data_IF_822956238211
#
_entry.id   IF_822956238211
#
_cell.length_a   1.000
_cell.length_b   1.000
_cell.length_c   1.000
_cell.angle_alpha   90.00
_cell.angle_beta   90.00
_cell.angle_gamma   90.00
#
_symmetry.space_group_name_H-M   'P 1'
#
loop_
_entity.id
_entity.type
_entity.pdbx_description
1 polymer ?
#
# COMPACT_ATOMS: atom_id res chain seq x y z
N UNK A 1 -20.73 -10.16 -19.80
CA UNK A 1 -19.28 -10.62 -20.65
C UNK A 1 -18.11 -9.77 -19.47
N UNK A 2 -18.38 -10.52 -18.22
CA UNK A 2 -17.48 -9.90 -17.04
C UNK A 2 -15.91 -9.99 -17.79
N UNK A 3 -14.51 -8.83 -17.62
CA UNK A 3 -13.11 -9.45 -17.99
C UNK A 3 -12.84 -10.37 -17.36
N UNK A 4 -11.96 -11.25 -17.25
CA UNK A 4 -11.43 -12.03 -16.21
C UNK A 4 -9.82 -11.27 -15.80
N UNK A 5 -9.74 -10.03 -16.43
CA UNK A 5 -8.38 -9.42 -16.33
C UNK A 5 -8.14 -9.39 -14.71
N UNK A 6 -8.91 -9.29 -13.92
CA UNK A 6 -8.49 -7.99 -12.19
C UNK A 6 -8.46 -9.42 -10.85
N UNK A 7 -8.92 -11.11 -11.43
CA UNK A 7 -8.39 -11.91 -10.66
C UNK A 7 -6.60 -12.31 -11.21
N UNK A 8 -6.34 -11.91 -12.08
CA UNK A 8 -5.04 -12.89 -12.32
C UNK A 8 -3.57 -11.24 -11.91
N UNK A 9 -3.93 -10.03 -11.54
CA UNK A 9 -3.51 -9.22 -11.26
C UNK A 9 -3.76 -8.95 -9.39
N UNK A 10 -4.35 -9.43 -9.27
CA UNK A 10 -4.26 -9.77 -7.69
C UNK A 10 -3.50 -10.77 -6.93
N UNK A 11 -3.62 -12.09 -7.83
CA UNK A 11 -2.99 -13.32 -7.64
C UNK A 11 -1.53 -13.24 -7.72
N UNK A 12 -0.76 -12.55 -9.07
CA UNK A 12 0.39 -12.26 -9.48
C UNK A 12 0.80 -10.94 -7.93
N UNK A 13 0.35 -10.42 -7.58
CA UNK A 13 0.93 -8.96 -6.62
C UNK A 13 0.82 -9.64 -5.25
N UNK A 14 -0.09 -10.60 -4.58
CA UNK A 14 0.20 -11.16 -3.97
C UNK A 14 1.66 -12.15 -3.49
N UNK A 15 1.12 -13.01 -4.62
CA UNK A 15 2.80 -14.45 -4.41
C UNK A 15 3.99 -13.51 -4.95
N UNK A 16 4.42 -12.62 -5.76
CA UNK A 16 5.33 -12.08 -5.69
C UNK A 16 5.82 -10.92 -5.25
N UNK A 17 4.70 -10.24 -4.25
CA UNK A 17 5.27 -9.44 -3.28
C UNK A 17 5.57 -9.97 -1.63
N UNK A 18 5.86 -11.21 -1.50
CA UNK A 18 6.59 -12.07 -0.32
C UNK A 18 7.75 -12.96 -1.08
N UNK A 19 8.02 -12.90 -1.80
CA UNK A 19 9.46 -13.87 -2.25
C UNK A 19 10.88 -12.17 -2.69
N UNK A 20 10.23 -11.15 -2.97
CA UNK A 20 11.19 -10.53 -2.93
C UNK A 20 11.42 -9.56 -2.09
N UNK A 21 11.41 -9.50 -0.56
CA UNK A 21 12.02 -8.97 0.56
C UNK A 21 13.63 -9.15 0.36
N UNK A 22 14.35 -9.27 -0.61
CA UNK A 22 15.77 -9.04 -0.91
C UNK A 22 16.10 -8.37 -2.53
N UNK A 23 16.33 -7.48 -2.82
CA UNK A 23 17.17 -7.33 -3.90
C UNK A 23 16.42 -6.75 -5.03
N UNK A 24 15.48 -5.58 -4.77
CA UNK A 24 16.89 -4.93 -6.37
C UNK A 24 16.59 -3.29 -6.25
N UNK A 25 17.61 -3.26 -5.63
CA UNK A 25 18.61 -1.50 -5.31
C UNK A 25 18.78 -1.23 -7.11
N UNK A 26 18.00 -1.35 -7.95
CA UNK A 26 18.49 -0.70 -9.48
C UNK A 26 17.92 0.80 -9.51
N UNK A 27 19.48 1.31 -8.91
CA UNK A 27 19.66 3.06 -9.38
C UNK A 27 19.33 2.87 -11.25
N UNK A 28 18.30 2.54 -12.08
CA UNK A 28 17.79 3.62 -12.45
C UNK A 28 18.71 5.08 -12.42
N UNK A 29 19.60 5.76 -13.43
CA UNK A 29 20.19 7.09 -13.24
C UNK A 29 19.00 8.17 -13.72
N UNK A 30 18.91 8.73 -12.03
CA UNK A 30 18.29 10.10 -11.48
C UNK A 30 16.67 9.45 -10.38
N UNK A 31 16.36 8.19 -10.52
CA UNK A 31 15.48 7.96 -9.56
C UNK A 31 15.56 7.26 -8.68
N UNK A 32 14.99 7.63 -7.69
CA UNK A 32 15.14 7.43 -6.15
C UNK A 32 13.75 6.21 -5.63
N UNK A 33 13.95 5.51 -4.77
CA UNK A 33 12.73 4.39 -4.48
C UNK A 33 13.03 5.21 -2.85
N UNK A 34 12.15 5.54 -2.11
CA UNK A 34 11.49 5.42 -1.03
C UNK A 34 10.69 5.20 -0.24
N UNK A 35 10.79 4.22 1.05
CA UNK A 35 9.93 3.42 1.83
C UNK A 35 9.51 4.38 2.60
N UNK A 36 8.06 4.37 2.58
CA UNK A 36 7.58 6.28 3.84
C UNK A 36 5.64 5.45 3.76
N UNK A 37 4.99 6.14 4.66
CA UNK A 37 3.98 6.25 5.19
C UNK A 37 3.30 7.58 5.03
N UNK A 38 1.72 7.50 4.25
CA UNK A 38 1.32 9.04 4.22
C UNK A 38 0.84 9.33 5.39
N UNK A 39 0.99 10.83 5.63
CA UNK A 39 1.01 11.85 6.84
C UNK A 39 -0.78 12.74 6.60
N UNK A 40 -0.06 13.17 5.55
CA UNK A 40 -1.44 14.48 5.16
C UNK A 40 -1.47 15.03 4.27
N UNK A 41 -2.53 14.82 3.80
CA UNK A 41 -3.12 16.00 2.27
C UNK A 41 -2.72 17.24 2.92
N UNK A 42 -2.07 17.71 1.74
CA UNK A 42 -1.96 19.44 1.76
C UNK A 42 -2.56 19.99 0.39
N UNK A 43 -2.81 19.27 -1.04
CA UNK A 43 -3.53 19.63 -2.00
C UNK A 43 -4.20 18.71 -2.13
N UNK A 44 -5.64 18.58 -3.11
CA UNK A 44 -5.87 19.41 -2.76
C UNK A 44 -6.79 19.57 -1.57
N UNK A 45 -7.20 20.91 -0.89
CA UNK A 45 -7.47 20.93 0.65
C UNK A 45 -8.87 21.00 0.56
N UNK A 46 -9.30 19.72 1.43
CA UNK A 46 -10.92 19.63 1.88
C UNK A 46 -11.32 18.46 1.90
N UNK A 47 -12.60 17.83 2.37
CA UNK A 47 -12.95 16.42 2.16
C UNK A 47 -13.65 16.14 0.86
N UNK A 48 -13.31 16.95 -0.33
CA UNK A 48 -14.07 16.52 -1.82
C UNK A 48 -13.61 14.95 -2.44
N UNK A 49 -14.34 14.12 -2.98
CA UNK A 49 -13.65 13.11 -3.53
C UNK A 49 -12.35 13.58 -4.68
N UNK A 50 -11.20 13.31 -4.51
CA UNK A 50 -10.30 13.38 -5.33
C UNK A 50 -10.34 12.40 -6.42
N UNK A 51 -10.30 12.73 -7.91
CA UNK A 51 -10.23 12.26 -9.07
C UNK A 51 -9.35 11.35 -8.95
N UNK A 52 -9.26 10.49 -9.20
CA UNK A 52 -7.91 9.40 -10.12
C UNK A 52 -7.06 9.96 -10.82
N UNK A 53 -6.85 11.25 -11.34
CA UNK A 53 -6.90 12.25 -12.31
C UNK A 53 -6.03 12.84 -11.95
N UNK A 54 -6.20 13.61 -10.67
CA UNK A 54 -5.89 14.96 -9.83
C UNK A 54 -4.50 14.69 -9.15
N UNK A 55 -4.18 15.92 -9.41
CA UNK A 55 -2.69 16.25 -9.12
C UNK A 55 -3.27 16.62 -7.51
N UNK A 56 -1.72 16.13 -6.89
CA UNK A 56 -1.85 16.11 -5.13
C UNK A 56 -0.28 16.14 -4.95
N UNK A 57 -0.53 16.98 -3.40
CA UNK A 57 0.47 17.27 -2.66
C UNK A 57 0.32 16.78 -1.43
N UNK A 58 0.98 15.77 -0.89
CA UNK A 58 0.78 15.14 0.40
C UNK A 58 2.44 15.17 1.35
N UNK A 59 2.10 14.89 2.49
CA UNK A 59 3.58 14.52 3.10
C UNK A 59 3.55 13.34 3.75
N UNK A 60 4.57 12.63 3.83
CA UNK A 60 4.75 11.50 3.76
C UNK A 60 5.71 11.02 5.13
N UNK A 61 6.20 10.11 5.76
CA UNK A 61 6.94 9.98 7.06
C UNK A 61 7.64 8.87 6.33
N UNK A 62 9.31 9.31 6.13
CA UNK A 62 9.83 8.19 5.85
C UNK A 62 10.20 7.06 6.24
N UNK A 63 10.26 5.85 6.39
CA UNK A 63 10.36 4.37 7.11
C UNK A 63 11.47 4.13 7.62
N UNK A 64 12.61 4.63 6.67
CA UNK A 64 13.98 4.38 6.70
C UNK A 64 14.64 5.66 7.03
N UNK A 65 16.27 5.85 7.86
CA UNK A 65 16.64 7.16 8.21
C UNK A 65 17.12 7.67 6.88
N UNK A 66 16.42 9.03 6.53
CA UNK A 66 16.77 9.24 5.13
C UNK A 66 17.87 10.57 6.07
N UNK A 67 18.61 10.80 5.09
CA UNK A 67 19.60 11.98 5.08
C UNK A 67 19.43 13.03 3.75
N UNK A 68 19.58 14.42 3.83
CA UNK A 68 19.92 15.35 2.95
C UNK A 68 21.17 15.59 2.42
N UNK A 69 21.71 16.58 1.50
CA UNK A 69 22.94 16.53 1.29
C UNK A 69 23.92 17.10 2.22
N UNK A 70 23.37 18.27 2.93
CA UNK A 70 23.94 18.34 4.44
C UNK A 70 23.78 17.52 5.54
N UNK A 71 23.60 16.31 5.51
CA UNK A 71 23.79 15.17 6.39
C UNK A 71 22.23 15.21 7.68
N UNK A 72 21.68 16.07 7.43
CA UNK A 72 20.34 16.54 8.15
C UNK A 72 18.99 15.80 8.05
N UNK A 73 18.79 14.73 9.20
CA UNK A 73 17.78 13.72 8.80
C UNK A 73 16.45 14.93 8.17
N UNK A 74 15.92 13.61 7.71
CA UNK A 74 14.75 13.96 6.75
C UNK A 74 13.52 13.46 7.69
N UNK A 75 12.76 14.04 8.28
CA UNK A 75 11.81 13.86 8.59
C UNK A 75 10.28 13.45 7.94
N UNK A 76 10.60 14.20 6.92
CA UNK A 76 8.88 14.43 6.55
C UNK A 76 9.58 14.25 4.77
N UNK A 77 8.58 14.02 4.47
CA UNK A 77 8.86 14.06 2.67
C UNK A 77 7.53 14.45 2.32
N UNK A 78 8.35 15.65 0.98
CA UNK A 78 7.04 16.63 0.70
C UNK A 78 6.69 15.44 -1.19
N UNK A 79 5.94 14.80 -0.95
CA UNK A 79 5.49 14.44 -2.21
C UNK A 79 4.45 15.12 -2.80
N UNK A 80 4.81 14.86 -4.44
CA UNK A 80 3.88 15.63 -5.56
C UNK A 80 4.03 14.60 -6.29
N UNK A 81 2.79 14.76 -7.44
CA UNK A 81 2.28 13.23 -8.43
C UNK A 81 0.45 13.50 -8.54
N UNK A 82 0.50 12.68 -9.12
CA UNK A 82 -0.70 12.07 -9.59
C UNK A 82 -1.51 11.35 -9.12
N UNK A 83 -2.58 10.85 -8.14
CA UNK A 83 -2.74 9.17 -7.95
C UNK A 83 -1.64 9.14 -6.46
N UNK A 84 -1.59 10.09 -5.82
CA UNK A 84 -1.26 9.83 -4.37
C UNK A 84 -1.83 9.10 -3.42
N UNK A 85 -1.05 7.62 -3.26
CA UNK A 85 -1.56 6.83 -1.98
C UNK A 85 -1.94 7.83 -0.87
N UNK A 86 -3.36 7.71 -0.12
CA UNK A 86 -3.32 7.93 1.07
C UNK A 86 -3.60 7.14 1.86
N UNK A 87 -3.71 5.89 2.45
CA UNK A 87 -4.19 4.93 3.43
C UNK A 87 -3.02 5.35 4.28
N UNK A 88 -3.17 5.66 5.61
CA UNK A 88 -2.06 6.08 6.75
C UNK A 88 -1.70 4.59 7.42
N UNK A 89 -2.68 3.73 7.15
CA UNK A 89 -2.42 1.87 7.68
C UNK A 89 -1.22 1.29 6.72
N UNK A 90 -0.69 1.77 5.95
CA UNK A 90 -0.04 1.18 4.42
C UNK A 90 1.50 1.78 4.68
N UNK A 91 1.96 1.56 4.24
CA UNK A 91 3.73 1.37 3.70
C UNK A 91 3.56 1.20 2.29
N UNK A 92 4.41 2.77 1.76
CA UNK A 92 4.10 2.93 -0.11
C UNK A 92 5.52 2.84 -0.39
N UNK A 93 6.56 2.10 -1.28
CA UNK A 93 7.38 2.22 -2.07
C UNK A 93 7.31 3.19 -3.38
N UNK A 94 7.52 4.52 -2.87
CA UNK A 94 7.31 5.42 -4.18
C UNK A 94 8.70 5.21 -5.00
N UNK A 95 8.43 6.01 -6.05
CA UNK A 95 9.55 6.17 -7.37
C UNK A 95 9.30 7.31 -7.56
N UNK A 96 10.68 7.68 -7.65
CA UNK A 96 10.14 9.24 -8.08
C UNK A 96 11.72 10.15 -7.92
N UNK A 97 12.12 11.54 -8.26
CA UNK A 97 13.21 12.09 -8.23
C UNK A 97 12.96 13.50 -7.44
N UNK A 98 13.85 13.90 -6.60
CA UNK A 98 13.82 15.01 -5.76
C UNK A 98 13.83 15.91 -7.18
N UNK A 99 13.24 17.09 -6.73
CA UNK A 99 13.00 18.27 -7.38
C UNK A 99 13.00 19.60 -6.39
N UNK A 100 13.81 21.09 -6.72
CA UNK A 100 13.87 22.01 -6.15
C UNK A 100 12.89 23.17 -6.83
N UNK A 101 11.61 23.48 -6.05
CA UNK A 101 10.70 23.73 -6.19
C UNK A 101 11.28 25.25 -5.87
N UNK A 102 11.17 26.75 -6.81
CA UNK A 102 11.81 28.09 -6.36
C UNK A 102 10.52 28.65 -5.50
N UNK A 103 9.72 28.28 -5.64
CA UNK A 103 8.17 28.65 -4.65
C UNK A 103 8.21 27.91 -3.19
N UNK A 104 7.95 26.86 -3.61
CA UNK A 104 7.95 25.26 -2.60
C UNK A 104 8.90 24.89 -1.68
N UNK A 105 9.97 25.09 -2.36
CA UNK A 105 11.28 24.38 -1.77
C UNK A 105 11.19 22.99 -2.42
N UNK A 106 12.00 22.06 -1.05
CA UNK A 106 12.50 20.48 -2.12
C UNK A 106 11.15 19.94 -2.15
N UNK A 107 11.04 19.14 -2.80
CA UNK A 107 9.39 18.54 -3.49
C UNK A 107 10.10 17.18 -4.00
N UNK A 108 9.47 15.63 -3.69
CA UNK A 108 9.75 14.79 -4.41
C UNK A 108 8.66 14.50 -5.16
N UNK A 109 8.76 14.71 -6.73
CA UNK A 109 7.95 13.71 -7.81
C UNK A 109 7.96 12.80 -7.68
N UNK A 110 7.08 11.89 -7.28
CA UNK A 110 6.00 10.66 -7.36
C UNK A 110 5.80 10.08 -9.29
N UNK A 111 6.68 9.23 -9.64
CA UNK A 111 6.16 8.90 -11.25
C UNK A 111 5.58 7.30 -10.91
N UNK A 112 5.75 6.53 -9.44
CA UNK A 112 4.50 5.51 -9.65
C UNK A 112 5.44 4.48 -7.54
N UNK A 113 3.95 3.99 -7.86
CA UNK A 113 4.71 3.73 -6.38
C UNK A 113 3.85 2.04 -6.10
N UNK A 114 4.37 1.17 -5.06
CA UNK A 114 3.71 0.38 -4.64
C UNK A 114 3.26 -0.06 -3.04
N UNK A 115 2.06 -0.25 -3.24
CA UNK A 115 1.66 -0.93 -1.30
C UNK A 115 2.08 -1.69 -1.06
N UNK A 116 2.92 -1.62 0.12
CA UNK A 116 3.81 -2.82 1.27
C UNK A 116 2.70 -2.61 2.03
N UNK A 117 2.16 -4.04 2.40
CA UNK A 117 1.49 -4.45 3.53
C UNK A 117 2.17 -4.11 5.12
N UNK A 118 2.18 -4.36 5.97
CA UNK A 118 2.54 -3.37 7.19
C UNK A 118 2.35 -5.23 7.85
N UNK A 119 3.41 -5.98 7.61
CA UNK A 119 3.23 -7.60 8.31
C UNK A 119 3.15 -7.33 9.68
N UNK A 120 2.04 -6.51 10.75
CA UNK A 120 1.65 -6.21 12.00
C UNK A 120 0.09 -6.61 11.30
N UNK A 121 -0.13 -7.19 13.06
CA UNK A 121 -1.35 -7.39 13.47
C UNK A 121 -2.54 -6.54 12.31
N UNK A 122 -2.24 -5.36 13.01
CA UNK A 122 -3.21 -4.12 12.50
C UNK A 122 -2.68 -3.62 11.20
N UNK A 123 -1.83 -4.10 10.39
CA UNK A 123 -1.67 -3.68 8.98
C UNK A 123 -2.42 -4.81 8.01
N UNK A 124 -2.26 -6.12 8.80
CA UNK A 124 -2.63 -6.98 8.16
C UNK A 124 -4.16 -6.80 8.14
N UNK A 125 -4.89 -6.77 9.12
CA UNK A 125 -6.56 -6.63 9.20
C UNK A 125 -6.94 -5.82 8.66
N UNK A 126 -6.01 -4.26 8.55
CA UNK A 126 -6.54 -2.89 7.71
C UNK A 126 -6.68 -3.60 6.22
N UNK A 127 -5.10 -4.20 5.87
CA UNK A 127 -5.58 -4.46 4.39
C UNK A 127 -6.93 -5.48 3.87
N UNK A 128 -7.14 -6.67 5.04
CA UNK A 128 -8.11 -7.60 4.55
C UNK A 128 -9.23 -6.86 4.46
N UNK A 129 -9.73 -5.58 5.43
CA UNK A 129 -10.57 -5.00 5.96
C UNK A 129 -11.09 -3.50 4.78
N UNK A 130 -10.10 -3.23 3.87
CA UNK A 130 -9.94 -2.40 3.07
C UNK A 130 -11.01 -2.03 2.26
N UNK A 131 -11.55 -3.20 2.35
CA UNK A 131 -12.59 -3.37 1.01
C UNK A 131 -12.46 -3.68 -0.45
N UNK A 132 -11.15 -3.93 -0.56
CA UNK A 132 -10.41 -4.87 -1.82
C UNK A 132 -10.88 -5.91 -1.78
N UNK A 133 -11.23 -7.07 -0.80
CA UNK A 133 -11.60 -8.36 -0.48
C UNK A 133 -13.01 -7.61 -0.10
N UNK A 134 -13.79 -8.61 -1.35
CA UNK A 134 -14.92 -8.45 -0.94
C UNK A 134 -15.57 -9.38 -0.40
N UNK A 135 -16.78 -9.04 1.10
CA UNK A 135 -16.89 -9.77 1.92
C UNK A 135 -15.91 -10.12 3.31
N UNK A 136 -15.07 -9.58 3.46
CA UNK A 136 -14.22 -8.95 4.48
C UNK A 136 -14.60 -8.07 5.19
N UNK A 137 -15.28 -7.35 6.08
CA UNK A 137 -15.51 -6.76 6.52
C UNK A 137 -14.42 -6.79 8.10
N UNK A 138 -14.35 -5.55 9.15
CA UNK A 138 -13.11 -5.61 10.18
C UNK A 138 -13.50 -6.74 10.79
N UNK A 139 -14.55 -7.03 11.38
CA UNK A 139 -14.45 -8.49 12.49
C UNK A 139 -14.47 -9.60 11.63
N UNK A 140 -14.30 -9.72 10.62
CA UNK A 140 -13.73 -10.94 9.95
C UNK A 140 -12.68 -11.20 9.72
N UNK A 141 -11.67 -10.02 9.10
CA UNK A 141 -10.60 -9.52 9.52
C UNK A 141 -9.71 -10.03 10.59
N UNK A 142 -9.95 -9.83 11.85
CA UNK A 142 -9.59 -10.25 12.67
C UNK A 142 -9.25 -11.41 13.11
N UNK A 143 -10.72 -11.62 12.69
CA UNK A 143 -11.01 -13.98 12.77
C UNK A 143 -9.70 -14.35 12.05
N UNK A 144 -9.81 -13.75 10.94
CA UNK A 144 -8.63 -14.62 9.51
C UNK A 144 -7.79 -14.19 10.43
N UNK A 145 -6.89 -13.05 11.11
CA UNK A 145 -5.75 -12.85 11.50
C UNK A 145 -5.34 -13.57 12.75
N UNK A 146 -6.95 -14.00 13.73
CA UNK A 146 -6.57 -15.09 15.23
C UNK A 146 -6.31 -16.25 14.73
N UNK A 147 -6.62 -16.53 13.49
CA UNK A 147 -6.73 -18.26 13.27
C UNK A 147 -5.65 -18.52 12.37
N UNK A 148 -4.67 -17.50 11.60
CA UNK A 148 -4.08 -17.77 10.74
C UNK A 148 -2.25 -16.74 10.79
N UNK A 149 -2.56 -16.15 11.83
CA UNK A 149 -1.94 -14.64 12.22
C UNK A 149 -1.32 -14.10 10.81
N UNK A 150 0.23 -14.16 10.89
CA UNK A 150 0.73 -13.67 9.56
C UNK A 150 0.49 -14.48 8.34
N UNK A 151 0.59 -15.48 8.58
CA UNK A 151 0.12 -16.31 7.33
C UNK A 151 -1.57 -16.31 6.88
N UNK A 152 -2.42 -15.02 7.32
CA UNK A 152 -3.55 -14.48 6.91
C UNK A 152 -3.49 -14.90 5.01
N UNK A 153 -2.92 -13.53 4.92
CA UNK A 153 -2.33 -13.56 3.34
C UNK A 153 -1.96 -14.53 2.68
N UNK A 154 -0.90 -15.16 2.52
CA UNK A 154 -0.67 -16.47 2.08
C UNK A 154 -1.96 -18.01 1.47
N UNK A 155 -2.60 -17.94 3.00
CA UNK A 155 -3.93 -18.45 3.13
C UNK A 155 -4.49 -18.08 1.84
N UNK A 156 -5.48 -17.14 1.73
CA UNK A 156 -6.18 -16.09 1.21
C UNK A 156 -6.17 -16.43 -0.21
N UNK A 157 -4.31 -16.40 -0.66
CA UNK A 157 -3.42 -16.56 -1.85
C UNK A 157 -3.87 -17.85 -2.37
N UNK A 158 -3.49 -18.57 -1.19
CA UNK A 158 -2.63 -20.37 -1.76
C UNK A 158 -3.53 -21.15 -1.11
N UNK A 159 -4.61 -20.86 -0.10
CA UNK A 159 -4.93 -22.05 0.01
C UNK A 159 -6.70 -21.68 0.80
N UNK A 160 -7.56 -20.97 0.46
CA UNK A 160 -8.35 -19.95 0.42
C UNK A 160 -9.77 -20.99 0.75
N UNK A 161 -9.60 -22.60 0.62
CA UNK A 161 -10.35 -23.66 1.42
C UNK A 161 -10.27 -23.31 2.72
N UNK A 162 -8.81 -23.51 3.39
CA UNK A 162 -8.99 -23.11 4.51
C UNK A 162 -9.95 -22.04 5.51
N UNK A 163 -10.45 -21.09 4.81
CA UNK A 163 -10.54 -20.24 5.64
C UNK A 163 -12.24 -20.41 6.10
N UNK A 164 -12.90 -22.02 5.28
CA UNK A 164 -13.87 -22.36 5.67
C UNK A 164 -13.78 -22.98 7.24
N UNK A 165 -13.04 -22.92 7.70
CA UNK A 165 -12.81 -22.97 8.98
C UNK A 165 -13.18 -21.87 10.33
N UNK A 166 -13.02 -20.91 9.94
CA UNK A 166 -13.71 -20.09 10.58
C UNK A 166 -15.19 -20.27 10.37
N UNK A 167 -15.67 -19.58 11.83
CA UNK A 167 -16.91 -19.47 12.03
C UNK A 167 -17.56 -18.11 11.24
N UNK A 168 -18.65 -18.21 10.33
CA UNK A 168 -19.07 -16.98 9.63
C UNK A 168 -18.52 -17.45 8.13
N UNK A 169 -17.64 -17.91 7.65
CA UNK A 169 -17.03 -17.87 6.26
C UNK A 169 -17.88 -19.62 5.68
N UNK A 170 -18.98 -19.42 5.18
CA UNK A 170 -19.73 -20.36 4.13
C UNK A 170 -18.89 -20.59 2.81
N UNK A 171 -19.28 -21.58 2.18
CA UNK A 171 -18.89 -22.01 0.68
C UNK A 171 -19.12 -20.91 0.07
N UNK A 172 -20.59 -19.94 -0.01
CA UNK A 172 -20.98 -19.20 -0.62
C UNK A 172 -19.99 -17.67 -0.27
N UNK A 173 -19.80 -17.72 0.74
CA UNK A 173 -18.84 -16.57 1.30
C UNK A 173 -17.96 -16.27 0.75
N UNK A 174 -16.82 -17.88 0.63
CA UNK A 174 -15.79 -18.00 0.01
C UNK A 174 -15.42 -17.82 -1.67
N UNK A 175 -16.72 -18.10 -1.86
CA UNK A 175 -16.82 -17.78 -3.79
C UNK A 175 -16.50 -16.42 -3.58
N UNK A 176 -17.07 -15.50 -2.71
CA UNK A 176 -16.93 -13.91 -2.89
C UNK A 176 -15.64 -13.33 -2.64
N UNK A 177 -15.36 -14.66 -1.75
CA UNK A 177 -13.92 -13.87 -1.31
C UNK A 177 -12.48 -14.02 -2.37
N UNK A 178 -12.76 -15.07 -2.82
CA UNK A 178 -11.78 -15.59 -4.10
C UNK A 178 -12.71 -15.34 -5.55
#
# INVERSE_FOLDING_TARGET
MSMPYHKELLRSSISLRFREFFVFRNKVKGVMTLLCQFEKMIYPSGTGAVDAASFMIALYRPCEKLKDSSGNTITQIKAVGYCLPTASNMRYEMRGHWRKDPKYGIQYDVEGYEEQIIPTREGIIAYLSSGQIKGIGPKMAERIYDAFGNMALEVLDKKPEKLLTISGISQNKLKKIC
#
